data_IF_809969769494
#
_entry.id   IF_809969769494
#
_cell.length_a   1.000
_cell.length_b   1.000
_cell.length_c   1.000
_cell.angle_alpha   90.00
_cell.angle_beta   90.00
_cell.angle_gamma   90.00
#
_symmetry.space_group_name_H-M   'P 1'
#
loop_
_entity.id
_entity.type
_entity.pdbx_description
1 polymer ?
#
# COMPACT_ATOMS: atom_id res chain seq x y z
N UNK A 1 -19.42 2.73 7.09
CA UNK A 1 -19.37 2.27 6.17
C UNK A 1 -18.13 3.18 5.37
N UNK A 2 -18.57 4.30 4.58
CA UNK A 2 -17.57 5.05 4.50
C UNK A 2 -16.25 5.19 4.15
N UNK A 3 -15.97 5.46 5.62
CA UNK A 3 -14.10 5.46 6.49
C UNK A 3 -13.44 3.70 5.41
N UNK A 4 -14.31 2.74 5.45
CA UNK A 4 -13.40 1.21 5.23
C UNK A 4 -13.05 1.05 3.78
N UNK A 5 -14.35 2.08 3.48
CA UNK A 5 -14.43 2.19 1.54
C UNK A 5 -12.85 2.63 1.24
N UNK A 6 -13.13 4.30 1.67
CA UNK A 6 -12.15 5.04 1.27
C UNK A 6 -10.63 4.52 1.64
N UNK A 7 -10.55 3.64 3.30
CA UNK A 7 -9.48 3.14 3.15
C UNK A 7 -8.58 1.89 1.95
N UNK A 8 -9.95 1.10 1.66
CA UNK A 8 -9.35 0.05 1.30
C UNK A 8 -9.50 0.27 -0.64
N UNK A 9 -9.65 1.83 -0.89
CA UNK A 9 -9.34 2.27 -2.25
C UNK A 9 -8.29 2.74 -1.85
N UNK A 10 -7.81 3.30 -1.17
CA UNK A 10 -6.32 4.53 -0.79
C UNK A 10 -5.22 3.22 -0.99
N UNK A 11 -5.54 2.05 0.18
CA UNK A 11 -4.29 1.33 0.46
C UNK A 11 -4.55 0.29 -1.29
N UNK A 12 -5.36 0.16 -2.46
CA UNK A 12 -5.46 -0.31 -3.53
C UNK A 12 -4.41 0.53 -4.54
N UNK A 13 -5.20 1.56 -4.67
CA UNK A 13 -4.22 2.71 -5.46
C UNK A 13 -2.79 2.93 -5.07
N UNK A 14 -2.47 3.09 -3.87
CA UNK A 14 -1.24 2.71 -2.90
C UNK A 14 -0.34 2.05 -3.61
N UNK A 15 -0.81 0.65 -3.50
CA UNK A 15 0.20 -0.26 -3.88
C UNK A 15 0.26 -0.58 -5.84
N UNK A 16 -0.92 -0.03 -6.56
CA UNK A 16 -0.81 -0.11 -7.45
C UNK A 16 0.32 1.16 -8.05
N UNK A 17 -0.26 2.11 -7.32
CA UNK A 17 1.05 2.96 -7.79
C UNK A 17 2.83 3.30 -7.19
N UNK A 18 2.71 2.15 -6.36
CA UNK A 18 4.12 1.89 -6.08
C UNK A 18 4.67 0.70 -7.52
N UNK A 19 4.04 0.07 -7.66
CA UNK A 19 4.29 -1.00 -9.02
C UNK A 19 4.21 -0.17 -10.07
N UNK A 20 3.31 0.71 -10.14
CA UNK A 20 3.82 1.17 -11.61
C UNK A 20 5.13 2.17 -11.47
N UNK A 21 5.33 2.89 -10.27
CA UNK A 21 6.30 3.55 -9.80
C UNK A 21 7.98 3.08 -9.57
N UNK A 22 7.75 1.43 -9.46
CA UNK A 22 9.03 0.48 -9.80
C UNK A 22 9.17 0.36 -11.16
N UNK A 23 8.33 0.47 -11.95
CA UNK A 23 8.91 0.06 -13.13
C UNK A 23 9.14 1.23 -13.79
N UNK A 24 8.77 2.27 -13.79
CA UNK A 24 9.36 3.48 -14.31
C UNK A 24 10.72 3.79 -13.94
N UNK A 25 10.64 3.56 -12.42
CA UNK A 25 12.03 3.80 -11.80
C UNK A 25 13.34 3.01 -12.29
N UNK A 26 12.47 1.65 -12.54
CA UNK A 26 13.52 0.67 -13.09
C UNK A 26 13.98 1.21 -14.54
N UNK A 27 13.12 1.76 -15.51
CA UNK A 27 13.61 1.72 -17.08
C UNK A 27 14.46 3.03 -16.71
N UNK A 28 14.20 4.13 -15.62
CA UNK A 28 14.69 4.98 -15.63
C UNK A 28 16.69 4.82 -15.17
N UNK A 29 16.92 3.91 -14.92
CA UNK A 29 17.82 3.17 -14.00
C UNK A 29 18.26 3.98 -12.88
N UNK A 30 17.36 4.33 -11.65
CA UNK A 30 17.23 4.98 -10.84
C UNK A 30 16.89 3.90 -9.71
N UNK A 31 18.02 3.58 -9.12
CA UNK A 31 18.08 2.52 -8.15
C UNK A 31 17.28 3.09 -6.66
N UNK A 32 17.25 3.90 -6.64
CA UNK A 32 17.25 4.87 -4.80
C UNK A 32 15.48 4.51 -5.03
N UNK A 33 15.42 5.57 -5.98
CA UNK A 33 13.50 5.31 -6.71
C UNK A 33 13.05 4.37 -6.43
N UNK A 34 13.43 3.02 -7.06
CA UNK A 34 13.22 1.79 -7.21
C UNK A 34 13.32 1.04 -5.40
N UNK A 35 13.84 1.23 -5.02
CA UNK A 35 14.16 1.41 -3.28
C UNK A 35 12.88 1.80 -2.14
N UNK A 36 12.98 3.04 -2.80
CA UNK A 36 11.67 3.85 -2.17
C UNK A 36 10.87 3.34 -2.43
N UNK A 37 10.08 3.13 -3.73
CA UNK A 37 8.63 2.72 -3.87
C UNK A 37 8.41 1.05 -3.57
N UNK A 38 10.03 0.22 -3.33
CA UNK A 38 9.70 -0.88 -2.47
C UNK A 38 9.45 -0.98 -1.26
N UNK A 39 10.25 0.08 -0.67
CA UNK A 39 9.64 0.24 1.13
C UNK A 39 8.24 0.89 1.08
N UNK A 40 8.22 1.90 0.06
CA UNK A 40 6.65 2.39 0.32
C UNK A 40 5.54 0.81 0.32
N UNK A 41 5.59 0.36 -1.21
CA UNK A 41 4.64 -0.69 -1.44
C UNK A 41 4.65 -1.87 0.10
N UNK A 42 5.81 -2.22 0.52
CA UNK A 42 6.02 -2.57 1.77
C UNK A 42 5.06 -2.11 3.36
N UNK A 43 5.14 -1.32 3.39
CA UNK A 43 4.65 0.18 4.35
C UNK A 43 2.98 -0.13 4.03
N UNK A 44 2.48 0.20 2.69
CA UNK A 44 1.53 0.10 2.34
C UNK A 44 0.54 -1.30 2.64
N UNK A 45 0.93 -2.35 2.37
CA UNK A 45 0.66 -3.77 2.51
C UNK A 45 0.46 -3.82 4.37
N UNK A 46 1.90 -3.28 4.88
CA UNK A 46 1.51 -3.51 6.57
C UNK A 46 0.40 -2.92 7.26
N UNK A 47 0.70 -1.54 6.58
CA UNK A 47 -0.60 -0.81 7.61
C UNK A 47 -2.14 -1.41 6.86
N UNK A 48 -2.21 -1.98 5.54
CA UNK A 48 -3.51 -2.63 5.25
C UNK A 48 -4.00 -3.49 5.77
N UNK A 49 -2.30 -4.93 6.63
CA UNK A 49 -2.78 -5.35 7.52
C UNK A 49 -3.30 -5.54 8.47
N UNK A 50 -2.55 -4.76 9.07
CA UNK A 50 -2.92 -4.14 10.72
C UNK A 50 -4.31 -3.42 10.61
N UNK A 51 -4.98 -3.07 9.18
CA UNK A 51 -6.30 -2.43 9.46
C UNK A 51 -7.28 -3.10 9.57
N UNK A 52 -7.01 -4.34 8.41
CA UNK A 52 -7.71 -5.67 8.52
C UNK A 52 -7.51 -6.33 10.15
N UNK A 53 -6.61 -6.30 10.97
CA UNK A 53 -6.38 -7.27 12.37
C UNK A 53 -7.42 -6.26 13.28
N UNK A 54 -7.64 -4.70 12.94
CA UNK A 54 -8.19 -4.10 13.55
C UNK A 54 -9.98 -4.11 13.32
N UNK A 55 -9.96 -4.23 12.46
CA UNK A 55 -11.06 -4.29 11.94
C UNK A 55 -12.39 -5.94 12.22
N UNK A 56 -11.46 -6.83 12.30
CA UNK A 56 -11.76 -7.85 12.53
C UNK A 56 -11.74 -8.16 14.23
N UNK A 57 -11.18 -7.56 14.84
CA UNK A 57 -10.92 -7.38 16.43
C UNK A 57 -12.32 -6.71 17.07
N UNK A 58 -12.74 -5.69 15.87
CA UNK A 58 -13.67 -5.02 16.25
C UNK A 58 -15.04 -5.33 16.48
N UNK A 59 -14.87 -6.77 14.95
CA UNK A 59 -16.29 -7.54 14.72
C UNK A 59 -16.18 -9.07 15.69
N UNK A 60 -15.29 -8.88 16.65
CA UNK A 60 -15.68 -10.36 17.52
C UNK A 60 -15.85 -9.48 18.68
N UNK A 61 -16.10 -8.61 19.00
CA UNK A 61 -16.58 -7.91 19.79
C UNK A 61 -17.90 -7.46 19.85
#
# INVERSE_FOLDING_TARGET
>A
MRKKIILNVLFNVGIIFSIFGMGWAYSNKSPLVVAFFAATFVAFVYVKVQLLKSVNKDLKK
#
